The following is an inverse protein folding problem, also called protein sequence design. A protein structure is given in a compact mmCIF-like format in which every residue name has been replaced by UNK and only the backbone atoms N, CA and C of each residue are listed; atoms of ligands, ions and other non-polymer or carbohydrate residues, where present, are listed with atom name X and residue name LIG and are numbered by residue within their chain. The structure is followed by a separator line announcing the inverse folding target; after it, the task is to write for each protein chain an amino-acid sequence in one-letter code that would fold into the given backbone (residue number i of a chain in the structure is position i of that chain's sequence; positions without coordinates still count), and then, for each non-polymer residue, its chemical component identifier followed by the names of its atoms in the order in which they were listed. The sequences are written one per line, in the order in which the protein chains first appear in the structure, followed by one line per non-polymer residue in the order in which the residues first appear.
data_IF_075899351652
#
_entry.id   IF_075899351652
#
_cell.length_a   1.000
_cell.length_b   1.000
_cell.length_c   1.000
_cell.angle_alpha   90.00
_cell.angle_beta   90.00
_cell.angle_gamma   90.00
#
_symmetry.space_group_name_H-M   'P 1'
#
loop_
_entity.id
_entity.type
_entity.pdbx_description
1 polymer ?
#
# COMPACT_ATOMS: atom_id res chain seq x y z
N UNK A 1 17.02 -26.99 -43.40
CA UNK A 1 16.06 -25.81 -43.53
C UNK A 1 15.79 -25.64 -42.01
N UNK A 2 16.18 -24.78 -41.08
CA UNK A 2 16.44 -24.41 -39.77
C UNK A 2 14.72 -24.58 -38.88
N UNK A 3 14.19 -24.51 -37.51
CA UNK A 3 14.19 -23.86 -36.57
C UNK A 3 14.35 -25.06 -35.57
N UNK A 4 15.57 -24.40 -34.78
CA UNK A 4 15.53 -24.67 -33.22
C UNK A 4 15.30 -23.90 -32.37
N UNK A 5 13.89 -23.55 -31.91
CA UNK A 5 13.68 -22.75 -30.86
C UNK A 5 14.66 -22.46 -29.67
N UNK A 6 15.16 -21.45 -29.56
CA UNK A 6 16.05 -21.05 -28.67
C UNK A 6 14.80 -20.75 -27.77
N UNK A 7 14.38 -21.62 -27.03
CA UNK A 7 13.85 -20.72 -25.19
C UNK A 7 15.15 -19.76 -24.97
N UNK A 8 14.73 -18.66 -25.19
CA UNK A 8 15.30 -17.53 -24.69
C UNK A 8 15.25 -17.91 -23.14
N UNK A 9 15.98 -18.47 -22.45
CA UNK A 9 16.41 -18.43 -20.83
C UNK A 9 16.55 -16.68 -20.61
N UNK A 10 15.26 -16.19 -20.40
CA UNK A 10 14.80 -14.90 -19.50
C UNK A 10 16.06 -15.25 -18.38
N UNK A 11 17.20 -14.82 -18.20
CA UNK A 11 17.98 -14.46 -16.98
C UNK A 11 17.45 -13.99 -16.19
N UNK A 12 17.09 -14.54 -15.19
CA UNK A 12 16.00 -13.65 -14.05
C UNK A 12 17.25 -13.58 -13.02
N UNK A 13 17.71 -12.27 -13.37
CA UNK A 13 18.81 -11.68 -12.62
C UNK A 13 18.44 -10.46 -11.74
N UNK A 14 19.26 -10.93 -10.72
CA UNK A 14 19.08 -10.30 -9.70
C UNK A 14 19.62 -8.85 -9.36
N UNK A 15 18.80 -8.42 -8.83
CA UNK A 15 19.58 -6.57 -8.46
C UNK A 15 19.80 -6.25 -7.13
N UNK A 16 20.96 -5.59 -6.47
CA UNK A 16 20.94 -5.20 -5.54
C UNK A 16 21.33 -3.37 -6.05
N UNK A 17 20.45 -2.80 -5.46
CA UNK A 17 20.28 -0.73 -5.59
C UNK A 17 21.07 -0.49 -3.84
N UNK A 18 21.94 0.79 -4.32
CA UNK A 18 22.75 1.49 -3.07
C UNK A 18 22.18 3.06 -3.13
N UNK A 19 21.60 2.99 -2.04
CA UNK A 19 21.64 4.32 -2.07
C UNK A 19 22.38 5.05 -0.14
N UNK A 20 23.16 5.85 0.13
CA UNK A 20 24.15 6.31 0.63
C UNK A 20 24.02 7.87 1.21
N UNK A 21 23.20 8.34 2.30
CA UNK A 21 23.75 9.75 3.04
C UNK A 21 24.56 9.97 3.07
N UNK A 22 25.56 10.86 2.64
CA UNK A 22 26.86 11.61 3.12
C UNK A 22 27.06 12.64 3.98
N UNK A 23 25.51 12.69 4.54
CA UNK A 23 25.42 13.98 5.28
C UNK A 23 25.99 13.82 6.73
N UNK A 24 26.86 12.31 7.28
CA UNK A 24 27.16 12.31 8.52
C UNK A 24 28.40 13.02 8.59
N UNK A 25 29.09 12.39 7.40
CA UNK A 25 30.45 13.11 6.92
C UNK A 25 31.17 14.40 7.04
N UNK A 26 29.80 14.95 6.26
CA UNK A 26 29.90 16.27 6.10
C UNK A 26 29.92 17.20 7.52
N UNK A 27 29.02 16.78 8.04
CA UNK A 27 28.34 17.50 9.49
C UNK A 27 29.82 16.96 10.66
N UNK A 28 30.16 16.21 10.34
CA UNK A 28 31.24 15.37 11.90
C UNK A 28 32.54 15.94 12.29
N UNK A 29 33.01 16.36 10.52
CA UNK A 29 34.25 16.27 10.97
C UNK A 29 35.24 17.25 8.93
N UNK A 30 34.34 17.47 8.92
CA UNK A 30 34.73 18.55 7.93
C UNK A 30 35.02 17.54 6.50
N UNK A 31 34.89 16.57 6.04
CA UNK A 31 35.70 15.48 5.09
C UNK A 31 34.79 15.42 3.82
N UNK A 32 34.92 15.85 2.64
CA UNK A 32 34.55 15.69 2.00
C UNK A 32 34.79 14.44 1.31
N UNK A 33 33.88 13.42 1.02
CA UNK A 33 34.31 11.73 0.52
C UNK A 33 34.17 12.47 -0.83
N UNK A 34 35.00 12.26 -1.84
CA UNK A 34 35.41 11.35 -2.96
C UNK A 34 34.96 10.27 -3.75
N UNK A 35 34.68 9.22 -3.25
CA UNK A 35 34.33 8.09 -3.60
C UNK A 35 34.02 7.35 -2.71
N UNK A 36 33.14 6.02 -3.21
CA UNK A 36 32.67 5.11 -2.68
C UNK A 36 32.43 4.00 -3.33
N UNK A 37 33.33 2.71 -2.42
CA UNK A 37 33.57 1.50 -2.95
C UNK A 37 32.45 0.37 -2.57
N UNK A 38 31.85 -0.34 -3.22
CA UNK A 38 30.84 -1.60 -2.54
C UNK A 38 31.69 -2.85 -3.38
N UNK A 39 32.14 -3.63 -2.21
CA UNK A 39 32.10 -4.94 -2.75
C UNK A 39 30.85 -6.01 -2.33
N UNK A 40 30.80 -6.92 -3.07
CA UNK A 40 29.39 -8.03 -2.82
C UNK A 40 30.58 -9.34 -3.20
N UNK A 41 30.36 -10.12 -1.65
CA UNK A 41 30.89 -11.43 -1.66
C UNK A 41 29.92 -12.43 -1.44
N UNK A 42 30.03 -13.62 -2.28
CA UNK A 42 28.59 -14.75 -2.23
C UNK A 42 28.82 -15.36 -3.05
N UNK A 43 27.44 -16.26 -3.94
CA UNK A 43 27.65 -16.60 -5.10
C UNK A 43 28.42 -16.00 -6.62
N UNK A 44 28.27 -14.94 -6.36
CA UNK A 44 29.42 -14.27 -7.48
C UNK A 44 30.09 -13.06 -6.99
N UNK A 45 31.25 -13.28 -6.72
CA UNK A 45 31.67 -11.65 -6.24
C UNK A 45 31.94 -10.88 -7.53
N UNK A 46 31.61 -9.71 -6.77
CA UNK A 46 31.94 -8.29 -7.75
C UNK A 46 31.95 -7.11 -6.93
N UNK A 47 32.44 -5.95 -7.62
CA UNK A 47 32.51 -4.48 -6.69
C UNK A 47 32.85 -3.52 -7.68
N UNK A 48 32.19 -2.12 -7.30
CA UNK A 48 31.91 -1.36 -8.12
C UNK A 48 31.66 -0.31 -7.50
N UNK A 49 31.96 1.17 -7.75
CA UNK A 49 31.63 2.46 -7.37
C UNK A 49 30.26 3.09 -7.35
N UNK A 50 30.24 3.65 -6.22
CA UNK A 50 28.90 4.54 -6.51
C UNK A 50 28.85 5.97 -6.80
N UNK A 51 27.52 6.52 -7.40
CA UNK A 51 27.87 7.62 -8.36
C UNK A 51 27.37 9.03 -6.77
N UNK A 52 28.20 9.55 -6.79
CA UNK A 52 27.76 10.62 -5.95
C UNK A 52 26.96 11.95 -6.30
N UNK A 53 26.52 12.18 -5.76
CA UNK A 53 25.50 13.32 -5.94
C UNK A 53 25.78 14.86 -6.39
N UNK A 54 25.32 15.33 -6.79
CA UNK A 54 26.30 17.26 -7.69
C UNK A 54 26.37 17.76 -5.98
N UNK A 55 25.10 17.67 -5.30
CA UNK A 55 25.57 18.32 -3.84
C UNK A 55 26.21 17.74 -2.63
N UNK A 56 26.89 16.26 -3.41
CA UNK A 56 27.73 15.21 -2.27
C UNK A 56 27.19 14.59 -1.19
N UNK A 57 25.52 15.10 -1.10
CA UNK A 57 24.73 14.91 0.26
C UNK A 57 24.11 13.26 -0.02
N UNK A 58 24.26 12.40 -0.94
CA UNK A 58 24.58 11.12 -1.44
C UNK A 58 25.05 10.26 -2.31
N UNK A 59 25.14 9.16 -1.97
CA UNK A 59 26.16 8.25 -2.88
C UNK A 59 25.15 6.77 -3.29
N UNK A 60 24.98 6.76 -4.53
CA UNK A 60 23.91 5.76 -5.01
C UNK A 60 24.24 5.03 -6.87
N UNK A 61 24.20 3.54 -6.55
CA UNK A 61 24.52 2.89 -7.31
C UNK A 61 23.53 1.58 -7.66
N UNK A 62 24.14 1.16 -8.66
CA UNK A 62 23.43 -0.44 -8.73
C UNK A 62 24.44 -1.68 -9.28
N UNK A 63 23.71 -2.65 -8.87
CA UNK A 63 24.48 -4.11 -8.99
C UNK A 63 23.59 -5.02 -10.21
N UNK A 64 23.54 -5.35 -11.05
CA UNK A 64 22.68 -6.10 -12.08
C UNK A 64 23.47 -7.05 -12.00
N UNK A 65 22.68 -8.32 -12.70
CA UNK A 65 22.72 -9.17 -13.00
C UNK A 65 23.35 -10.03 -12.26
N UNK A 66 23.08 -10.40 -10.55
CA UNK A 66 23.49 -11.36 -9.95
C UNK A 66 23.12 -12.57 -9.15
N UNK A 67 23.75 -13.53 -9.21
CA UNK A 67 23.30 -14.93 -9.13
C UNK A 67 21.96 -14.91 -7.33
N UNK A 68 21.17 -15.60 -7.51
CA UNK A 68 20.68 -16.02 -6.58
C UNK A 68 21.38 -16.50 -5.63
N UNK A 69 21.31 -15.41 -3.84
CA UNK A 69 21.50 -16.25 -2.66
C UNK A 69 21.99 -14.95 -2.34
N UNK A 70 22.80 -15.37 -0.71
CA UNK A 70 23.35 -14.58 0.33
C UNK A 70 24.60 -13.73 -0.22
N UNK A 71 24.18 -12.51 0.43
CA UNK A 71 26.04 -11.30 -0.29
C UNK A 71 26.16 -11.08 1.31
N UNK A 72 27.44 -11.09 1.26
CA UNK A 72 28.03 -10.20 2.15
C UNK A 72 28.46 -8.81 1.62
N UNK A 73 28.29 -7.99 1.96
CA UNK A 73 28.51 -6.25 1.74
C UNK A 73 29.65 -6.06 2.49
N UNK A 74 30.80 -5.13 1.73
CA UNK A 74 31.72 -4.51 1.98
C UNK A 74 31.73 -3.21 1.67
N UNK A 75 31.61 -1.57 2.20
CA UNK A 75 31.72 -0.47 2.04
C UNK A 75 33.18 0.25 2.09
N UNK A 76 33.82 1.33 1.78
CA UNK A 76 34.58 1.50 1.60
C UNK A 76 34.78 3.05 1.11
N UNK A 77 34.46 4.07 1.86
CA UNK A 77 34.54 5.59 1.72
C UNK A 77 35.69 6.35 1.58
N UNK A 78 36.21 7.18 0.60
CA UNK A 78 37.63 7.69 0.73
C UNK A 78 37.40 8.73 0.58
N UNK A 79 38.39 9.74 0.92
CA UNK A 79 38.65 10.61 1.13
C UNK A 79 40.12 11.41 1.17
N UNK A 80 40.35 12.27 -0.05
CA UNK A 80 42.22 12.33 -0.57
C UNK A 80 42.44 11.70 -0.85
N UNK A 81 42.40 9.95 -1.26
CA UNK A 81 42.52 8.38 -1.48
C UNK A 81 42.69 7.78 -0.49
N UNK A 82 42.30 8.26 1.10
CA UNK A 82 42.76 7.72 2.77
C UNK A 82 40.86 6.80 2.41
N UNK A 83 40.66 6.10 3.37
CA UNK A 83 39.92 5.67 3.90
C UNK A 83 39.45 5.81 5.17
N UNK A 84 37.88 6.69 4.98
CA UNK A 84 37.85 7.36 5.82
C UNK A 84 36.18 6.48 6.67
N UNK A 85 35.97 5.93 6.48
CA UNK A 85 34.64 5.82 6.84
C UNK A 85 34.46 4.16 6.22
N UNK A 86 33.93 3.04 6.94
CA UNK A 86 33.40 1.76 6.46
C UNK A 86 31.96 1.45 6.47
N UNK A 87 31.61 0.50 6.15
CA UNK A 87 29.93 -0.18 6.11
C UNK A 87 30.24 -1.61 6.06
N UNK A 88 29.37 -2.45 6.50
CA UNK A 88 28.86 -3.90 6.53
C UNK A 88 27.74 -4.50 6.30
N UNK A 89 27.25 -4.96 5.92
CA UNK A 89 26.20 -5.46 5.87
C UNK A 89 25.50 -6.71 5.02
N UNK A 90 24.59 -7.53 5.17
CA UNK A 90 24.13 -8.50 4.18
C UNK A 90 22.52 -8.59 3.52
N UNK A 91 22.47 -8.74 1.99
CA UNK A 91 21.45 -8.97 1.38
C UNK A 91 21.21 -10.21 0.46
N UNK A 92 19.82 -10.83 0.68
CA UNK A 92 19.54 -11.97 -0.07
C UNK A 92 19.16 -11.55 -1.41
N UNK A 93 20.10 -12.14 -2.66
CA UNK A 93 19.40 -12.11 -3.70
C UNK A 93 18.63 -12.64 -4.71
N UNK A 94 17.28 -12.47 -4.61
CA UNK A 94 16.34 -13.04 -5.43
C UNK A 94 16.06 -13.16 -6.92
N UNK A 95 15.53 -13.64 -7.50
CA UNK A 95 15.66 -13.50 -8.77
C UNK A 95 14.40 -12.95 -9.27
N UNK A 96 14.23 -11.90 -10.16
CA UNK A 96 13.21 -11.32 -10.71
C UNK A 96 12.83 -9.72 -9.39
N UNK A 97 14.10 -9.86 -8.25
CA UNK A 97 13.42 -8.76 -7.18
C UNK A 97 14.42 -7.24 -7.33
N UNK A 98 14.46 -6.33 -6.77
CA UNK A 98 15.24 -5.34 -6.48
C UNK A 98 15.31 -5.60 -4.69
N UNK A 99 16.97 -6.35 -4.48
CA UNK A 99 17.28 -6.03 -3.25
C UNK A 99 17.79 -4.54 -3.00
N UNK A 100 17.28 -3.75 -2.08
CA UNK A 100 17.62 -2.41 -2.04
C UNK A 100 19.34 -3.02 -1.07
N UNK A 101 19.79 -2.16 -0.99
CA UNK A 101 21.07 -2.48 0.49
C UNK A 101 21.25 -1.07 0.80
N UNK A 102 20.54 -0.49 2.29
CA UNK A 102 21.45 0.41 3.06
C UNK A 102 22.65 0.06 4.28
N UNK A 103 23.23 0.45 3.87
CA UNK A 103 24.25 0.17 4.53
C UNK A 103 24.76 1.27 5.36
N UNK A 104 24.82 1.30 6.71
CA UNK A 104 25.99 2.48 8.01
C UNK A 104 27.11 2.73 7.73
N UNK A 105 28.04 3.84 7.48
CA UNK A 105 28.85 4.09 7.47
C UNK A 105 29.20 4.67 8.82
N UNK A 106 30.54 3.68 9.44
CA UNK A 106 30.83 3.88 10.68
C UNK A 106 31.93 4.86 9.89
N UNK A 107 32.61 6.00 10.78
CA UNK A 107 33.40 7.14 10.13
C UNK A 107 34.66 6.04 11.50
N UNK A 108 35.63 6.44 10.77
CA UNK A 108 36.66 5.79 11.38
C UNK A 108 37.01 6.13 13.00
N UNK A 109 36.33 7.41 13.14
CA UNK A 109 36.15 8.07 14.53
C UNK A 109 34.80 8.61 14.70
N UNK A 110 34.58 7.82 15.22
CA UNK A 110 32.85 8.13 15.85
C UNK A 110 31.99 7.24 14.90
N UNK A 111 30.97 6.75 16.14
CA UNK A 111 29.74 6.01 15.07
C UNK A 111 28.17 6.56 15.09
N UNK A 112 27.45 6.84 14.45
CA UNK A 112 26.35 6.58 14.40
C UNK A 112 25.30 5.21 13.94
N UNK A 113 24.45 5.12 14.33
CA UNK A 113 23.46 3.86 13.79
C UNK A 113 22.06 4.42 12.94
N UNK A 114 21.90 4.23 11.66
CA UNK A 114 20.55 4.63 10.86
C UNK A 114 19.99 3.22 10.47
N UNK A 115 18.83 2.99 11.34
CA UNK A 115 17.80 1.79 10.68
C UNK A 115 17.30 2.07 9.15
N UNK A 116 17.84 1.20 8.71
CA UNK A 116 16.56 1.21 7.19
C UNK A 116 15.60 -0.18 7.19
N UNK A 117 14.52 0.20 6.65
CA UNK A 117 13.48 -0.74 6.84
C UNK A 117 13.40 -1.22 5.27
N UNK A 118 13.17 -2.41 4.80
CA UNK A 118 13.00 -3.13 3.47
C UNK A 118 11.43 -3.26 3.17
N UNK A 119 10.92 -3.01 1.91
CA UNK A 119 9.86 -3.48 1.73
C UNK A 119 9.60 -3.75 0.04
N UNK A 120 9.16 -4.75 -0.31
CA UNK A 120 9.02 -4.88 -2.09
C UNK A 120 7.57 -4.22 -2.14
N UNK A 121 7.82 -2.77 -3.22
CA UNK A 121 6.65 -2.80 -4.03
C UNK A 121 5.53 -3.58 -3.58
N UNK A 122 4.73 -3.01 -3.07
CA UNK A 122 3.23 -3.40 -2.89
C UNK A 122 1.82 -3.06 -4.09
N UNK A 123 1.33 -3.62 -4.00
CA UNK A 123 0.35 -3.15 -5.51
C UNK A 123 -0.82 -2.37 -4.99
N UNK A 124 -1.18 -1.40 -5.61
CA UNK A 124 -2.84 -0.57 -5.03
C UNK A 124 -3.57 -1.13 -5.95
N UNK A 125 -4.97 -1.69 -5.97
CA UNK A 125 -5.72 -1.22 -6.46
C UNK A 125 -6.84 -0.29 -6.55
N UNK A 126 -7.00 0.34 -7.91
CA UNK A 126 -7.23 1.52 -7.48
C UNK A 126 -8.58 2.06 -8.75
N UNK A 127 -9.43 2.93 -8.73
CA UNK A 127 -10.17 3.75 -10.17
C UNK A 127 -9.50 4.50 -10.86
N UNK A 128 -9.13 4.13 -11.97
CA UNK A 128 -8.83 5.24 -13.04
C UNK A 128 -9.32 5.83 -13.92
N UNK A 129 -9.72 6.98 -14.44
CA UNK A 129 -10.25 7.42 -15.81
C UNK A 129 -8.97 6.84 -16.59
N UNK A 130 -9.36 5.72 -17.73
CA UNK A 130 -8.41 5.66 -18.94
C UNK A 130 -9.54 5.82 -19.98
N UNK A 131 -8.70 7.04 -21.31
CA UNK A 131 -9.51 7.46 -22.13
C UNK A 131 -11.14 7.80 -22.00
N UNK A 132 -11.56 8.02 -20.96
CA UNK A 132 -13.07 9.45 -20.69
C UNK A 132 -13.94 7.54 -19.94
N UNK A 133 -13.35 6.43 -19.58
CA UNK A 133 -13.84 5.71 -18.99
C UNK A 133 -13.44 4.89 -17.98
N UNK A 134 -13.95 4.90 -16.37
CA UNK A 134 -13.64 4.63 -15.20
C UNK A 134 -13.20 3.04 -15.48
N UNK A 135 -12.21 2.71 -14.90
CA UNK A 135 -11.34 1.52 -15.03
C UNK A 135 -10.96 0.97 -13.27
N UNK A 136 -10.92 -0.06 -13.24
CA UNK A 136 -9.98 -0.82 -12.41
C UNK A 136 -8.72 -1.10 -12.46
N UNK A 137 -7.74 -0.43 -12.03
CA UNK A 137 -6.49 -0.64 -12.11
C UNK A 137 -5.68 -0.98 -11.39
N UNK A 138 -4.27 -1.38 -11.51
CA UNK A 138 -3.45 -1.45 -10.57
C UNK A 138 -1.91 -0.71 -10.48
N UNK A 139 -1.34 -0.07 -9.28
CA UNK A 139 0.09 0.00 -9.58
C UNK A 139 0.89 -0.22 -8.72
N UNK A 140 2.29 -0.63 -9.10
CA UNK A 140 3.10 -0.40 -7.41
C UNK A 140 3.10 0.87 -6.71
N UNK A 141 3.25 0.76 -4.97
CA UNK A 141 3.77 1.91 -4.38
C UNK A 141 5.20 2.56 -5.00
N UNK A 142 6.27 1.97 -6.11
CA UNK A 142 6.95 2.33 -7.17
C UNK A 142 6.97 3.41 -7.82
N UNK A 143 5.23 3.50 -7.80
CA UNK A 143 4.84 3.69 -9.14
C UNK A 143 5.06 2.84 -10.71
N UNK A 144 5.47 1.98 -10.40
CA UNK A 144 5.96 0.90 -11.40
C UNK A 144 4.46 0.03 -11.75
N UNK A 145 4.58 -0.94 -12.77
CA UNK A 145 3.92 -2.05 -12.89
C UNK A 145 1.94 -1.90 -13.48
N UNK A 146 2.04 -0.10 -13.75
CA UNK A 146 0.72 0.19 -13.85
C UNK A 146 0.18 -1.12 -15.13
N UNK A 147 -1.80 -1.84 -14.61
CA UNK A 147 -2.14 -2.49 -15.27
C UNK A 147 -3.83 -1.94 -15.45
N UNK A 148 -4.53 -2.29 -16.55
CA UNK A 148 -6.14 -2.01 -16.37
C UNK A 148 -5.96 -3.44 -16.19
N UNK A 149 -7.43 -3.41 -15.28
CA UNK A 149 -7.89 -4.95 -14.86
C UNK A 149 -9.36 -5.33 -15.38
N UNK A 150 -9.79 -4.10 -15.33
CA UNK A 150 -11.49 -4.15 -16.39
C UNK A 150 -11.04 -3.75 -17.79
N UNK A 151 -11.92 -3.67 -18.28
CA UNK A 151 -12.15 -3.66 -20.27
C UNK A 151 -13.38 -3.00 -20.37
N UNK A 152 -14.07 -2.07 -19.88
CA UNK A 152 -15.70 -1.39 -19.77
C UNK A 152 -15.91 -0.95 -21.24
N UNK A 153 -16.51 -0.94 -22.06
CA UNK A 153 -16.53 -0.28 -23.30
C UNK A 153 -17.47 0.63 -23.26
N UNK A 154 -18.04 1.13 -22.44
CA UNK A 154 -18.73 2.65 -21.73
C UNK A 154 -18.33 2.78 -20.13
N UNK A 155 -18.97 4.30 -20.04
CA UNK A 155 -18.55 4.92 -18.67
C UNK A 155 -19.50 4.35 -17.59
N UNK A 156 -19.40 3.10 -16.99
CA UNK A 156 -20.11 2.87 -15.59
C UNK A 156 -20.76 4.14 -14.75
N UNK A 157 -22.04 3.84 -14.51
CA UNK A 157 -23.13 5.15 -13.75
C UNK A 157 -22.35 4.99 -12.53
N UNK A 158 -21.75 4.37 -11.80
CA UNK A 158 -20.47 4.75 -11.01
C UNK A 158 -19.73 3.17 -10.89
N UNK A 159 -18.29 3.14 -10.07
CA UNK A 159 -17.88 1.91 -9.83
C UNK A 159 -16.90 2.55 -8.77
N UNK A 160 -16.63 1.59 -7.93
CA UNK A 160 -15.38 1.82 -6.62
C UNK A 160 -15.52 0.86 -5.61
N UNK A 161 -14.49 1.56 -4.75
CA UNK A 161 -13.84 0.97 -3.59
C UNK A 161 -13.62 -0.38 -3.67
N UNK A 162 -12.32 -0.58 -4.64
CA UNK A 162 -12.33 -1.89 -5.04
C UNK A 162 -10.95 -2.50 -4.03
N UNK A 163 -11.57 -3.63 -3.65
CA UNK A 163 -10.45 -4.28 -1.98
C UNK A 163 -9.65 -6.26 -3.05
N UNK A 164 -8.56 -5.84 -2.39
CA UNK A 164 -8.48 -7.07 -2.52
C UNK A 164 -8.83 -8.23 -1.61
N UNK A 165 -8.84 -9.67 -1.67
CA UNK A 165 -9.14 -10.48 -0.73
C UNK A 165 -7.83 -10.69 -0.17
N UNK A 166 -7.95 -10.92 1.58
CA UNK A 166 -6.53 -11.53 2.44
C UNK A 166 -5.84 -12.43 1.45
N UNK A 167 -6.66 -13.43 0.70
CA UNK A 167 -5.37 -14.19 0.11
C UNK A 167 -4.51 -13.79 -1.19
N UNK A 168 -5.12 -12.26 -1.31
CA UNK A 168 -4.54 -11.61 -2.31
C UNK A 168 -5.19 -12.45 -4.09
N UNK A 169 -5.62 -13.57 -4.27
CA UNK A 169 -5.82 -14.33 -5.61
C UNK A 169 -7.55 -13.57 -5.99
N UNK A 170 -8.21 -12.57 -5.48
CA UNK A 170 -9.26 -11.85 -5.72
C UNK A 170 -9.45 -10.52 -5.52
N UNK A 171 -10.25 -9.34 -6.27
CA UNK A 171 -10.72 -8.30 -6.09
C UNK A 171 -12.09 -8.38 -6.02
N UNK A 172 -12.91 -7.44 -4.92
CA UNK A 172 -14.00 -7.32 -4.92
C UNK A 172 -14.39 -5.41 -4.97
N UNK A 173 -15.28 -5.07 -5.92
CA UNK A 173 -16.18 -3.71 -5.91
C UNK A 173 -16.87 -3.06 -6.28
N UNK A 174 -17.86 -2.60 -6.22
CA UNK A 174 -19.25 -2.42 -6.37
C UNK A 174 -19.15 -1.33 -8.10
N UNK A 175 -19.87 -1.82 -8.76
CA UNK A 175 -20.09 -1.47 -10.07
C UNK A 175 -21.92 -1.20 -10.26
N UNK A 176 -22.08 0.03 -10.61
CA UNK A 176 -23.33 -0.03 -11.49
C UNK A 176 -23.63 0.39 -13.32
N UNK A 177 -23.61 -0.97 -13.70
CA UNK A 177 -23.82 -1.16 -15.23
C UNK A 177 -24.74 -0.29 -15.91
N UNK A 178 -25.85 0.07 -15.19
CA UNK A 178 -27.62 -0.13 -15.37
C UNK A 178 -28.18 -0.97 -14.77
N UNK A 179 -28.23 -1.79 -14.26
CA UNK A 179 -28.74 -2.84 -13.69
C UNK A 179 -29.00 -2.11 -12.16
N UNK A 180 -28.70 -1.27 -11.55
CA UNK A 180 -28.37 -0.55 -9.92
C UNK A 180 -27.04 -1.33 -9.77
N UNK A 181 -26.89 -0.65 -8.67
CA UNK A 181 -25.59 -0.85 -7.71
C UNK A 181 -25.51 -2.45 -6.99
N UNK A 182 -24.26 -3.35 -8.07
CA UNK A 182 -23.66 -4.51 -7.21
C UNK A 182 -22.64 -4.05 -6.87
N UNK A 183 -21.99 -5.32 -5.61
CA UNK A 183 -20.64 -6.23 -6.08
C UNK A 183 -20.54 -6.87 -7.08
N UNK A 184 -19.35 -6.73 -7.66
CA UNK A 184 -18.78 -7.69 -8.55
C UNK A 184 -17.18 -7.81 -7.77
N UNK A 185 -16.37 -9.30 -8.22
CA UNK A 185 -15.54 -10.05 -8.33
C UNK A 185 -14.87 -10.36 -9.13
N UNK A 186 -13.80 -10.46 -9.05
CA UNK A 186 -12.50 -10.93 -10.32
C UNK A 186 -11.17 -11.37 -9.69
N UNK A 187 -10.71 -12.84 -10.65
CA UNK A 187 -9.22 -12.47 -9.88
C UNK A 187 -8.45 -11.59 -9.65
N UNK A 188 -7.29 -11.41 -9.64
CA UNK A 188 -6.18 -10.08 -8.92
C UNK A 188 -5.83 -10.09 -10.05
N UNK A 189 -5.50 -10.99 -10.81
CA UNK A 189 -4.96 -10.38 -12.44
C UNK A 189 -6.44 -10.34 -13.50
N UNK A 190 -7.70 -9.82 -13.15
CA UNK A 190 -8.47 -8.78 -14.05
C UNK A 190 -9.26 -10.39 -14.71
N UNK A 191 -9.11 -11.20 -14.66
CA UNK A 191 -9.62 -12.54 -15.30
C UNK A 191 -10.98 -13.22 -14.07
N UNK A 192 -11.94 -13.75 -15.04
CA UNK A 192 -13.31 -13.86 -14.34
C UNK A 192 -14.05 -13.42 -13.76
N UNK A 193 -14.21 -11.72 -14.07
CA UNK A 193 -14.98 -11.06 -13.59
C UNK A 193 -16.29 -11.51 -13.73
N UNK A 194 -17.16 -11.42 -12.25
CA UNK A 194 -18.40 -12.52 -12.11
C UNK A 194 -18.68 -11.03 -10.87
N UNK A 195 -20.76 -10.97 -11.63
CA UNK A 195 -21.42 -10.23 -10.39
C UNK A 195 -22.01 -11.24 -9.08
N UNK A 196 -21.84 -11.13 -8.08
CA UNK A 196 -22.08 -11.88 -6.44
C UNK A 196 -23.18 -11.27 -6.22
N UNK A 197 -23.82 -9.96 -6.16
CA UNK A 197 -25.12 -9.44 -5.74
C UNK A 197 -26.23 -9.39 -7.14
N UNK A 198 -27.26 -9.52 -6.89
CA UNK A 198 -28.13 -8.59 -8.15
C UNK A 198 -29.67 -8.21 -7.18
N UNK A 199 -28.79 -6.92 -6.68
CA UNK A 199 -29.70 -5.60 -6.56
C UNK A 199 -29.94 -4.85 -7.41
N UNK A 200 -31.78 -4.86 -7.52
CA UNK A 200 -32.02 -3.60 -8.30
C UNK A 200 -32.21 -2.37 -8.02
N UNK A 201 -31.43 -1.58 -6.54
CA UNK A 201 -31.94 -0.59 -6.31
C UNK A 201 -30.53 0.12 -6.52
N UNK A 202 -30.76 1.65 -6.50
CA UNK A 202 -29.68 2.43 -7.29
C UNK A 202 -28.44 3.36 -5.69
N UNK A 203 -28.97 3.42 -4.24
CA UNK A 203 -28.70 3.51 -3.39
C UNK A 203 -27.13 3.01 -3.71
N UNK A 204 -26.01 4.19 -3.58
CA UNK A 204 -24.68 4.58 -3.04
C UNK A 204 -24.60 4.02 -2.15
N UNK A 205 -23.05 3.75 -2.17
CA UNK A 205 -22.28 2.91 -0.61
C UNK A 205 -21.77 1.41 0.07
N UNK A 206 -21.88 0.43 -1.31
CA UNK A 206 -21.15 -0.76 -0.79
C UNK A 206 -19.63 -0.62 -1.00
N UNK A 207 -19.59 -0.86 0.52
CA UNK A 207 -17.82 -1.09 0.68
C UNK A 207 -17.64 -2.57 0.74
N UNK A 208 -17.00 -3.30 -0.48
CA UNK A 208 -17.08 -4.59 0.20
C UNK A 208 -15.97 -5.14 0.79
N UNK A 209 -15.85 -5.99 1.62
CA UNK A 209 -14.47 -6.22 2.66
C UNK A 209 -15.02 -7.50 2.76
N UNK A 210 -13.52 -8.30 2.39
CA UNK A 210 -13.43 -9.69 2.43
C UNK A 210 -13.32 -10.07 4.06
N UNK A 211 -14.06 -11.60 4.14
CA UNK A 211 -13.64 -12.32 5.35
C UNK A 211 -12.07 -12.65 5.46
N UNK A 212 -11.48 -12.71 6.54
CA UNK A 212 -10.16 -13.38 6.43
C UNK A 212 -10.06 -14.62 5.96
N UNK A 213 -10.91 -15.58 5.84
CA UNK A 213 -10.80 -16.78 5.09
C UNK A 213 -11.08 -16.55 3.57
N UNK A 214 -11.31 -15.16 3.19
CA UNK A 214 -11.55 -15.18 1.34
C UNK A 214 -12.39 -15.81 0.68
N UNK A 215 -13.53 -15.77 1.63
CA UNK A 215 -14.97 -16.59 1.27
C UNK A 215 -16.16 -15.91 1.55
N UNK A 216 -16.46 -15.15 2.77
CA UNK A 216 -17.77 -14.30 2.68
C UNK A 216 -17.00 -12.72 2.24
N UNK A 217 -18.09 -11.81 1.74
CA UNK A 217 -17.91 -10.52 1.35
C UNK A 217 -18.81 -10.09 2.22
N UNK A 218 -18.99 -8.97 2.98
CA UNK A 218 -19.12 -8.36 3.56
C UNK A 218 -19.60 -6.90 2.91
N UNK A 219 -20.86 -6.04 3.05
CA UNK A 219 -20.77 -5.23 2.49
C UNK A 219 -22.00 -4.21 2.66
N UNK A 220 -22.27 -3.10 2.24
CA UNK A 220 -23.93 -2.00 2.62
C UNK A 220 -24.35 -2.41 1.30
N UNK A 221 -26.07 -1.87 2.08
CA UNK A 221 -26.80 -2.09 1.10
C UNK A 221 -27.55 -1.50 1.90
N UNK A 222 -28.27 -0.02 1.29
CA UNK A 222 -29.44 0.49 1.73
C UNK A 222 -30.60 -0.58 0.95
N UNK A 223 -32.19 -0.69 1.73
CA UNK A 223 -33.18 -1.04 1.09
C UNK A 223 -34.48 -0.31 1.16
N UNK A 224 -34.95 0.70 0.03
CA UNK A 224 -35.77 1.01 -0.06
C UNK A 224 -35.38 2.37 0.46
N UNK A 225 -36.16 3.11 1.04
CA UNK A 225 -36.55 4.28 1.95
C UNK A 225 -35.28 4.39 3.28
N UNK A 226 -34.90 3.17 3.66
CA UNK A 226 -34.41 2.74 4.37
C UNK A 226 -33.29 3.54 5.09
N UNK A 227 -32.74 3.32 6.29
CA UNK A 227 -31.07 3.79 6.32
C UNK A 227 -29.90 2.45 5.95
N UNK A 228 -29.07 2.15 5.32
CA UNK A 228 -28.30 1.54 5.26
C UNK A 228 -27.74 0.76 6.36
N UNK A 229 -27.61 -0.99 5.74
CA UNK A 229 -27.34 -1.65 6.98
C UNK A 229 -26.28 -3.02 6.47
N UNK A 230 -25.52 -3.20 7.16
CA UNK A 230 -24.84 -4.27 7.00
C UNK A 230 -25.13 -5.84 6.11
N UNK A 231 -24.94 -6.27 5.13
CA UNK A 231 -25.16 -7.56 4.26
C UNK A 231 -23.93 -8.06 4.16
N UNK A 232 -24.18 -9.63 3.94
CA UNK A 232 -22.92 -10.67 3.51
C UNK A 232 -23.59 -11.58 2.19
N UNK A 233 -22.11 -11.68 1.69
CA UNK A 233 -23.21 -12.98 0.61
C UNK A 233 -21.44 -13.35 0.61
N UNK A 234 -22.06 -14.77 0.01
CA UNK A 234 -20.48 -15.48 -0.42
C UNK A 234 -20.01 -15.45 -1.80
N UNK A 235 -18.55 -15.58 -1.57
CA UNK A 235 -17.74 -14.90 -2.86
C UNK A 235 -18.68 -15.94 -4.33
N UNK A 236 -19.31 -17.09 -3.95
CA UNK A 236 -20.14 -17.48 -4.90
C UNK A 236 -21.57 -16.60 -5.54
N UNK A 237 -21.89 -15.74 -4.79
CA UNK A 237 -23.45 -15.12 -4.76
C UNK A 237 -23.87 -15.97 -4.37
N UNK A 238 -24.43 -16.90 -3.29
CA UNK A 238 -25.02 -17.50 -2.45
C UNK A 238 -25.20 -16.95 -1.50
N UNK A 239 -25.55 -17.80 -0.53
CA UNK A 239 -26.00 -16.47 1.16
C UNK A 239 -26.31 -15.40 1.13
N UNK A 240 -26.83 -14.14 0.29
CA UNK A 240 -26.64 -12.97 0.07
C UNK A 240 -27.69 -12.58 1.23
N UNK A 241 -27.42 -12.10 2.69
CA UNK A 241 -28.24 -12.25 3.39
C UNK A 241 -27.94 -10.71 4.59
N UNK A 242 -29.10 -10.60 5.27
CA UNK A 242 -28.45 -8.96 5.99
C UNK A 242 -27.94 -9.73 7.64
N UNK A 243 -26.82 -8.99 7.55
CA UNK A 243 -25.77 -9.37 8.25
C UNK A 243 -26.45 -8.71 9.71
N UNK A 244 -26.47 -7.41 9.58
CA UNK A 244 -26.64 -6.59 10.81
C UNK A 244 -27.40 -5.34 10.07
N UNK A 245 -28.38 -4.49 11.25
CA UNK A 245 -29.09 -3.61 10.80
C UNK A 245 -28.43 -2.10 11.77
N UNK A 246 -27.30 -2.08 11.37
CA UNK A 246 -26.25 -0.78 11.87
C UNK A 246 -27.13 0.25 11.16
N UNK A 247 -28.22 0.82 11.25
CA UNK A 247 -28.87 1.55 10.76
C UNK A 247 -28.14 2.91 10.22
N UNK A 248 -27.74 3.12 9.33
CA UNK A 248 -27.27 4.95 8.78
C UNK A 248 -26.14 5.14 8.65
N UNK A 249 -25.04 4.46 9.76
CA UNK A 249 -23.42 5.16 9.98
C UNK A 249 -22.48 3.99 8.22
N UNK A 250 -21.87 5.51 8.25
CA UNK A 250 -20.56 4.57 7.55
C UNK A 250 -19.87 3.65 7.92
N UNK A 251 -19.66 2.68 7.79
CA UNK A 251 -18.74 1.51 8.43
C UNK A 251 -17.42 1.02 7.25
N UNK A 252 -16.33 0.84 8.12
CA UNK A 252 -15.62 0.03 7.68
C UNK A 252 -15.42 -1.49 8.77
N UNK A 253 -15.16 -2.56 8.13
CA UNK A 253 -15.37 -3.76 8.99
C UNK A 253 -13.72 -4.29 8.72
N UNK A 254 -12.83 -3.95 9.60
CA UNK A 254 -11.38 -5.13 9.35
C UNK A 254 -11.53 -6.47 9.72
N UNK A 255 -11.61 -7.32 9.06
CA UNK A 255 -11.07 -8.85 9.35
C UNK A 255 -9.77 -9.40 10.25
N UNK A 256 -9.83 -9.98 11.03
CA UNK A 256 -8.75 -10.60 11.68
C UNK A 256 -8.69 -11.71 12.12
N UNK A 257 -8.10 -12.44 11.29
CA UNK A 257 -8.24 -14.12 11.27
C UNK A 257 -9.94 -14.12 11.68
N UNK A 258 -10.22 -14.94 12.21
CA UNK A 258 -11.58 -15.13 12.83
C UNK A 258 -12.34 -14.11 13.49
N UNK A 259 -11.50 -13.20 13.78
CA UNK A 259 -12.06 -11.95 14.68
C UNK A 259 -12.49 -10.81 13.95
N UNK A 260 -12.94 -9.59 14.26
CA UNK A 260 -13.41 -8.48 13.71
C UNK A 260 -12.86 -7.33 14.38
N UNK A 261 -12.84 -6.21 13.87
CA UNK A 261 -12.60 -4.77 14.13
C UNK A 261 -13.81 -3.84 13.58
N UNK A 262 -14.98 -3.64 13.97
CA UNK A 262 -15.94 -2.60 13.25
C UNK A 262 -15.75 -1.40 13.64
N UNK A 263 -15.30 -0.41 12.69
CA UNK A 263 -15.08 0.92 12.70
C UNK A 263 -16.57 1.56 12.23
N UNK A 264 -17.23 2.47 13.07
CA UNK A 264 -18.34 2.98 12.34
C UNK A 264 -18.03 4.40 12.63
N UNK A 265 -18.56 5.42 11.62
CA UNK A 265 -18.72 6.51 11.58
C UNK A 265 -19.77 7.25 12.07
N UNK A 266 -20.47 7.64 13.30
CA UNK A 266 -21.59 7.50 13.66
C UNK A 266 -21.37 9.02 14.56
N UNK A 267 -22.42 10.39 13.59
CA UNK A 267 -22.37 11.46 14.27
C UNK A 267 -20.65 12.30 14.06
N UNK A 268 -20.28 11.83 12.99
CA UNK A 268 -18.64 12.14 12.46
C UNK A 268 -17.88 12.03 13.71
N UNK A 269 -17.56 10.77 14.09
CA UNK A 269 -16.57 10.25 15.08
C UNK A 269 -16.53 8.88 14.71
N UNK A 270 -15.43 8.27 14.83
CA UNK A 270 -14.87 6.74 14.86
C UNK A 270 -15.25 5.97 16.22
N UNK A 271 -16.10 5.37 16.01
CA UNK A 271 -16.39 4.21 17.20
C UNK A 271 -15.63 2.69 16.80
N UNK A 272 -15.57 1.73 17.37
CA UNK A 272 -15.21 0.60 17.64
C UNK A 272 -16.60 -0.41 18.45
N UNK A 273 -16.48 -1.22 17.55
CA UNK A 273 -17.22 -2.30 18.53
C UNK A 273 -16.46 -3.86 18.43
N UNK A 274 -16.24 -4.94 19.29
CA UNK A 274 -16.08 -6.24 19.21
C UNK A 274 -17.21 -7.12 18.97
N UNK A 275 -18.74 -6.61 18.49
CA UNK A 275 -19.53 -7.59 18.49
C UNK A 275 -20.13 -6.86 17.41
N UNK A 276 -20.45 -7.75 16.60
CA UNK A 276 -21.06 -7.91 15.25
C UNK A 276 -22.32 -7.53 15.42
N UNK A 277 -23.08 -8.02 16.66
CA UNK A 277 -24.76 -8.24 16.95
C UNK A 277 -25.17 -6.81 18.22
N UNK A 278 -23.82 -6.58 18.63
CA UNK A 278 -24.34 -5.60 19.93
C UNK A 278 -23.97 -4.20 19.86
N UNK A 279 -24.95 -3.08 19.62
CA UNK A 279 -24.50 -1.94 19.32
C UNK A 279 -23.21 -0.80 20.32
N UNK A 280 -23.74 -1.90 21.74
CA UNK A 280 -22.01 -1.40 22.24
C UNK A 280 -21.19 -0.19 21.88
N UNK A 281 -20.85 0.51 22.06
CA UNK A 281 -19.60 1.18 21.43
C UNK A 281 -18.87 1.59 21.94
N UNK A 282 -17.46 1.91 21.92
CA UNK A 282 -16.41 2.64 22.30
C UNK A 282 -16.32 3.84 21.36
N UNK A 283 -16.37 5.47 21.55
CA UNK A 283 -16.04 6.81 20.94
C UNK A 283 -14.37 6.77 21.00
N UNK A 284 -13.71 6.36 19.67
CA UNK A 284 -12.26 6.33 19.81
C UNK A 284 -11.80 7.72 19.67
N UNK A 285 -12.57 8.48 18.26
CA UNK A 285 -11.81 9.38 17.79
C UNK A 285 -13.08 10.51 17.15
N UNK A 286 -13.14 11.59 18.27
CA UNK A 286 -14.35 12.49 17.33
C UNK A 286 -13.93 13.52 16.31
N UNK A 287 -14.73 13.82 15.56
CA UNK A 287 -14.38 14.67 13.82
C UNK A 287 -13.52 13.73 13.32
N UNK A 288 -13.88 12.48 13.01
CA UNK A 288 -12.69 11.65 12.20
C UNK A 288 -13.99 10.70 11.66
N UNK A 289 -13.64 10.72 9.87
CA UNK A 289 -13.48 10.12 9.06
C UNK A 289 -12.78 9.03 8.30
N UNK A 290 -13.47 7.86 7.31
CA UNK A 290 -12.79 7.19 6.50
C UNK A 290 -11.43 6.07 7.80
N UNK A 291 -12.04 5.76 8.78
CA UNK A 291 -10.66 4.59 9.37
C UNK A 291 -9.99 4.04 8.54
N UNK A 292 -8.60 3.52 8.74
CA UNK A 292 -8.07 2.04 8.27
C UNK A 292 -6.76 1.60 9.23
N UNK A 293 -7.02 0.23 9.28
CA UNK A 293 -6.14 -0.33 10.30
C UNK A 293 -4.35 -0.77 9.76
N UNK A 294 -4.26 -1.03 10.38
CA UNK A 294 -2.62 -1.47 9.36
C UNK A 294 -2.36 -3.39 9.73
N UNK A 295 -2.17 -3.67 9.52
CA UNK A 295 -2.13 -5.36 9.43
C UNK A 295 -1.74 -5.76 10.81
N UNK A 296 -0.92 -5.46 11.81
CA UNK A 296 -0.57 -5.64 12.64
C UNK A 296 -1.46 -5.15 13.75
N UNK A 297 -2.18 -4.36 13.46
CA UNK A 297 -3.68 -3.81 14.54
C UNK A 297 -2.92 -2.70 15.77
N UNK A 298 -1.67 -2.40 15.38
CA UNK A 298 -1.49 -0.95 16.34
C UNK A 298 -1.72 0.31 16.01
N UNK A 299 -2.28 0.22 14.77
CA UNK A 299 -2.63 1.78 14.35
C UNK A 299 -4.01 1.90 13.09
N UNK A 300 -4.54 3.46 13.62
CA UNK A 300 -5.56 3.85 13.22
C UNK A 300 -5.04 5.08 12.32
N UNK A 301 -5.57 5.01 10.77
CA UNK A 301 -5.43 6.06 9.81
C UNK A 301 -6.46 6.66 9.76
N UNK A 302 -6.79 7.41 9.49
CA UNK A 302 -8.46 8.39 9.24
C UNK A 302 -8.12 10.02 8.68
N UNK A 303 -9.22 10.56 7.86
CA UNK A 303 -9.46 11.84 7.55
C UNK A 303 -9.89 12.56 9.05
N UNK A 304 -9.39 14.04 8.85
CA UNK A 304 -9.70 14.12 10.53
C UNK A 304 -10.91 15.14 10.19
N UNK A 305 -10.94 16.56 11.29
CA UNK A 305 -12.51 17.01 11.32
C UNK A 305 -12.44 18.27 9.98
N UNK A 306 -13.43 18.01 9.44
CA UNK A 306 -13.41 19.16 8.42
C UNK A 306 -12.66 18.09 6.84
N UNK A 307 -12.10 16.80 6.71
CA UNK A 307 -11.85 16.03 5.71
C UNK A 307 -10.68 17.24 4.97
N UNK A 308 -10.02 17.75 5.49
CA UNK A 308 -8.74 17.99 5.35
C UNK A 308 -7.09 17.54 5.59
N UNK A 309 -7.17 16.39 6.42
CA UNK A 309 -6.20 16.57 7.29
C UNK A 309 -6.42 14.75 7.51
N UNK A 310 -5.08 14.01 7.16
CA UNK A 310 -4.90 12.82 7.37
C UNK A 310 -3.99 12.69 8.58
N UNK A 311 -4.58 11.58 9.64
CA UNK A 311 -3.77 11.33 11.13
C UNK A 311 -3.64 10.40 10.81
N UNK A 312 -2.53 10.25 12.01
CA UNK A 312 -2.76 8.67 12.42
C UNK A 312 -2.56 8.20 13.90
N UNK A 313 -2.93 7.25 14.70
CA UNK A 313 -3.12 7.32 15.88
C UNK A 313 -2.58 5.93 16.38
N UNK A 314 -2.77 5.02 17.33
CA UNK A 314 -2.93 3.98 18.43
C UNK A 314 -4.06 3.48 18.11
N UNK A 315 -4.31 2.24 18.35
CA UNK A 315 -5.80 1.53 17.45
C UNK A 315 -6.77 1.95 18.73
N UNK A 316 -6.58 2.29 20.11
CA UNK A 316 -7.14 2.79 20.51
C UNK A 316 -7.91 4.90 20.75
N UNK A 317 -7.13 5.49 19.74
CA UNK A 317 -7.43 6.72 19.52
C UNK A 317 -6.44 7.44 20.31
N UNK A 318 -5.49 6.90 20.76
CA UNK A 318 -4.61 7.58 21.19
C UNK A 318 -3.21 7.75 20.18
N UNK A 319 -2.14 8.53 21.03
CA UNK A 319 -1.35 9.56 20.61
C UNK A 319 -1.46 10.09 19.07
N UNK A 320 -2.79 11.10 18.82
CA UNK A 320 -2.68 11.72 17.30
C UNK A 320 -1.80 12.24 17.13
N UNK A 321 -1.35 11.80 15.83
CA UNK A 321 -0.07 12.38 15.02
C UNK A 321 -0.47 12.93 13.67
N UNK A 322 -0.89 14.11 13.28
CA UNK A 322 -0.74 14.48 12.19
C UNK A 322 -0.31 14.35 10.98
N UNK A 323 -0.26 13.78 9.51
CA UNK A 323 0.74 13.43 9.03
C UNK A 323 0.70 14.16 7.48
N UNK A 324 -0.40 15.00 7.53
CA UNK A 324 -0.52 15.77 6.19
C UNK A 324 -1.70 16.85 6.67
N UNK A 325 -1.51 18.08 6.20
CA UNK A 325 -2.82 18.69 6.25
C UNK A 325 -2.55 19.06 4.48
N UNK A 326 -3.74 18.64 4.23
CA UNK A 326 -4.23 18.49 2.60
C UNK A 326 -5.38 19.56 1.96
N UNK A 327 -5.60 19.99 2.83
CA UNK A 327 -6.99 20.73 2.83
C UNK A 327 -8.30 20.36 1.99
N UNK A 328 -8.29 19.31 1.10
CA UNK A 328 -9.42 19.08 0.70
C UNK A 328 -9.30 17.33 0.63
N UNK A 329 -9.73 16.46 1.41
CA UNK A 329 -9.75 15.23 1.14
C UNK A 329 -10.81 14.79 0.50
N UNK A 330 -10.80 13.46 -0.33
CA UNK A 330 -11.85 13.12 -1.62
C UNK A 330 -11.91 11.46 -1.39
N UNK A 331 -11.51 10.89 -0.33
CA UNK A 331 -11.24 9.59 -0.69
C UNK A 331 -11.33 8.43 0.52
N UNK A 332 -10.26 7.38 0.36
CA UNK A 332 -10.02 6.39 1.29
C UNK A 332 -8.24 6.84 1.55
N UNK A 333 -8.36 6.10 3.12
CA UNK A 333 -7.14 6.01 3.65
C UNK A 333 -6.72 4.35 3.41
N UNK A 334 -5.58 4.26 3.29
CA UNK A 334 -5.08 2.84 3.65
C UNK A 334 -4.04 2.25 4.04
N UNK A 335 -3.45 1.35 5.06
CA UNK A 335 -1.65 0.88 4.80
C UNK A 335 -1.32 0.30 3.98
N UNK A 336 0.30 0.73 3.85
CA UNK A 336 0.60 -0.57 2.92
C UNK A 336 0.10 -1.90 3.83
N UNK A 337 0.74 -3.33 3.60
CA UNK A 337 0.84 -4.80 4.19
C UNK A 337 1.63 -4.39 5.22
N UNK A 338 3.15 -4.07 5.03
CA UNK A 338 4.02 -3.71 6.19
C UNK A 338 3.43 -2.98 7.17
N UNK A 339 2.50 -2.14 7.09
CA UNK A 339 2.08 -0.96 8.19
C UNK A 339 3.06 0.39 8.09
N UNK A 340 4.07 0.41 7.16
CA UNK A 340 5.21 1.25 7.26
C UNK A 340 4.66 2.69 6.94
N UNK A 341 3.61 2.68 5.89
CA UNK A 341 2.97 3.71 4.97
C UNK A 341 1.88 3.81 4.88
N UNK A 342 0.86 4.88 4.68
CA UNK A 342 -0.34 5.35 4.39
C UNK A 342 -0.74 5.44 2.90
N UNK A 343 -0.94 4.91 2.55
CA UNK A 343 -1.74 5.37 0.60
C UNK A 343 -3.12 6.44 0.88
N UNK A 344 -3.12 7.17 0.44
CA UNK A 344 -4.61 8.16 -0.01
C UNK A 344 -4.52 8.97 -1.06
N UNK A 345 -5.87 9.14 -1.13
CA UNK A 345 -6.62 10.20 -2.20
C UNK A 345 -6.86 11.21 -2.15
N UNK A 346 -6.28 12.77 -3.24
CA UNK A 346 -7.00 13.90 -2.73
C UNK A 346 -7.16 14.72 -4.00
N UNK A 347 -7.80 15.11 -4.04
CA UNK A 347 -8.70 16.16 -5.00
C UNK A 347 -8.89 15.32 -6.09
N UNK A 348 -9.68 14.06 -5.94
CA UNK A 348 -10.42 13.60 -6.51
C UNK A 348 -9.68 12.40 -7.89
N UNK A 349 -8.54 13.03 -7.94
CA UNK A 349 -7.55 12.14 -8.51
C UNK A 349 -5.72 12.35 -8.53
N UNK A 350 -5.38 12.10 -7.71
CA UNK A 350 -4.09 11.36 -7.13
C UNK A 350 -4.11 10.96 -6.21
N UNK A 351 -3.42 9.77 -6.05
CA UNK A 351 -3.15 8.78 -4.87
C UNK A 351 -1.41 9.25 -4.96
N UNK A 352 -1.23 9.21 -3.50
CA UNK A 352 0.07 9.23 -2.83
C UNK A 352 0.13 8.43 -1.68
N UNK A 353 1.42 8.14 -0.90
CA UNK A 353 1.78 7.48 -0.15
C UNK A 353 2.51 8.24 0.91
N UNK A 354 2.27 8.18 2.04
CA UNK A 354 3.56 9.01 3.03
C UNK A 354 3.93 7.82 4.26
N UNK A 355 5.19 7.69 4.85
CA UNK A 355 5.16 7.09 5.53
C UNK A 355 4.53 7.43 7.08
N UNK A 356 4.32 6.63 7.88
CA UNK A 356 3.57 6.66 8.67
C UNK A 356 4.06 7.63 10.54
N UNK A 357 5.41 8.01 9.80
CA UNK A 357 5.86 9.65 10.96
C UNK A 357 5.24 11.05 10.40
N UNK A 358 5.35 10.68 9.02
CA UNK A 358 4.75 11.79 8.15
C UNK A 358 5.65 12.24 7.66
N UNK A 359 7.11 11.43 7.38
CA UNK A 359 7.69 11.76 6.21
C UNK A 359 7.64 11.19 4.66
N UNK A 360 8.52 11.01 4.10
CA UNK A 360 8.70 10.71 2.80
C UNK A 360 7.74 10.47 1.72
N UNK A 361 6.73 11.90 1.97
CA UNK A 361 5.82 11.63 0.99
C UNK A 361 6.19 11.48 -0.74
N UNK A 362 5.32 10.86 -1.66
CA UNK A 362 5.67 10.68 -2.78
C UNK A 362 4.32 10.92 -3.55
N UNK A 363 3.81 11.02 -4.70
CA UNK A 363 3.04 10.97 -5.33
C UNK A 363 2.98 9.42 -6.44
N UNK A 364 1.92 8.65 -6.47
CA UNK A 364 2.36 7.40 -7.29
C UNK A 364 1.69 7.62 -8.62
N UNK A 365 0.61 8.43 -8.81
CA UNK A 365 -0.29 8.23 -10.08
C UNK A 365 -1.37 9.07 -9.65
N UNK A 366 -2.52 9.55 -11.05
CA UNK A 366 -3.60 9.76 -11.30
C UNK A 366 -4.93 8.88 -10.66
N UNK A 367 -5.71 8.94 -10.25
CA UNK A 367 -7.00 8.11 -9.95
C UNK A 367 -7.23 8.88 -8.53
N UNK A 368 -8.12 7.71 -7.78
CA UNK A 368 -9.37 7.74 -7.09
C UNK A 368 -9.29 6.32 -5.91
N UNK A 369 -10.21 6.38 -4.87
CA UNK A 369 -10.50 5.31 -4.26
C UNK A 369 -9.57 4.18 -3.72
N UNK A 370 -8.08 4.33 -3.74
CA UNK A 370 -6.79 3.50 -3.54
C UNK A 370 -7.15 2.84 -2.30
N UNK A 371 -7.22 1.25 -2.77
CA UNK A 371 -6.81 0.75 -1.86
C UNK A 371 -5.46 -0.15 -1.84
N UNK A 372 -4.60 0.15 -0.59
CA UNK A 372 -3.43 -0.51 -0.89
C UNK A 372 -3.33 -2.04 0.35
N UNK A 373 -4.65 -2.47 0.56
CA UNK A 373 -4.34 -3.77 1.48
C UNK A 373 -3.98 -4.67 0.09
N UNK A 374 -2.92 -4.85 -0.32
CA UNK A 374 -2.24 -6.21 -0.71
C UNK A 374 -1.98 -7.66 -0.10
N UNK A 375 -2.20 -8.82 -0.84
CA UNK A 375 -1.56 -9.92 -0.30
C UNK A 375 -0.44 -10.15 0.74
#
# INVERSE_FOLDING_TARGET
MSCTDEQTNVKDDGQISFSMPLSVAKTQAGIQIDSVRVNLSGPTNTSGNLVISNDSTVASGSFNNLVAGEYSISILAFANHDTVATGSGNATVIPGQITNATITLTLLTGGLNINVNWSIPQTIVYVKDVAGIQQICTINTDSTNFTILTSFSSNPSTIGKPAYSPDGNKIAFYLNDGSGINIWVMNSNGSNLTQVTFNNESFIGERPEFSSTSDVLYYRRTTGAGAASIWRVDINGQNDSLYNDFSGNEYMIEFIGNSYLMFFVHGGGIYRTNSLIDLASTLLISGAQYPAVNHDLTKLAYAGSGFNSIWISNLDGTSPLLLKDEGVFSGSVSFTKDGQYVVYSRNGATIKIVKIDGSAEKIITDGWDPMAKPN
#
